data_IF_388309473746
#
_entry.id   IF_388309473746
#
_cell.length_a   1.000
_cell.length_b   1.000
_cell.length_c   1.000
_cell.angle_alpha   90.00
_cell.angle_beta   90.00
_cell.angle_gamma   90.00
#
_symmetry.space_group_name_H-M   'P 1'
#
loop_
_entity.id
_entity.type
_entity.pdbx_description
1 polymer ?
#
# COMPACT_ATOMS: atom_id res chain seq x y z
N UNK A 1 -20.89 14.74 8.75
CA UNK A 1 -21.40 13.48 8.04
C UNK A 1 -20.65 12.73 7.00
N UNK A 2 -19.74 13.65 5.78
CA UNK A 2 -18.96 13.54 5.17
C UNK A 2 -17.64 12.52 5.67
N UNK A 3 -17.21 12.91 6.29
CA UNK A 3 -15.91 11.92 7.33
C UNK A 3 -16.40 10.45 7.71
N UNK A 4 -17.83 10.30 8.08
CA UNK A 4 -18.08 8.70 8.27
C UNK A 4 -18.27 7.87 6.91
N UNK A 5 -18.90 8.84 6.07
CA UNK A 5 -18.83 7.89 4.68
C UNK A 5 -17.69 7.88 4.19
N UNK A 6 -16.32 8.47 4.20
CA UNK A 6 -15.30 8.32 3.89
C UNK A 6 -14.70 7.23 4.90
N UNK A 7 -14.67 6.99 6.08
CA UNK A 7 -14.02 6.25 7.24
C UNK A 7 -14.65 4.73 6.87
N UNK A 8 -16.30 4.34 6.72
CA UNK A 8 -16.92 3.34 6.31
C UNK A 8 -16.45 3.25 4.98
N UNK A 9 -16.29 3.86 3.53
CA UNK A 9 -16.02 2.82 2.20
C UNK A 9 -14.97 3.06 2.40
N UNK A 10 -13.80 3.74 2.74
CA UNK A 10 -12.51 3.02 3.27
C UNK A 10 -11.99 1.49 4.24
N UNK A 11 -12.82 1.46 5.15
CA UNK A 11 -12.97 0.81 5.86
C UNK A 11 -13.33 -0.28 5.34
N UNK A 12 -14.31 -0.47 4.97
CA UNK A 12 -15.21 -1.58 3.71
C UNK A 12 -14.53 -1.82 2.93
N UNK A 13 -14.02 -1.15 1.85
CA UNK A 13 -12.76 -1.43 0.59
C UNK A 13 -11.74 -2.29 1.43
N UNK A 14 -10.96 -1.75 2.48
CA UNK A 14 -9.96 -2.07 3.36
C UNK A 14 -10.40 -3.60 4.25
N UNK A 15 -11.60 -4.12 4.59
CA UNK A 15 -12.29 -5.48 4.93
C UNK A 15 -12.61 -6.41 3.89
N UNK A 16 -12.99 -5.93 2.70
CA UNK A 16 -12.82 -6.67 1.53
C UNK A 16 -11.86 -7.41 0.74
N UNK A 17 -10.74 -6.33 0.81
CA UNK A 17 -8.89 -6.56 0.50
C UNK A 17 -8.58 -7.38 1.20
N UNK A 18 -8.81 -7.14 3.02
CA UNK A 18 -8.13 -8.46 3.94
C UNK A 18 -9.06 -9.96 4.15
N UNK A 19 -10.55 -9.61 3.58
CA UNK A 19 -11.15 -10.80 3.11
C UNK A 19 -11.00 -11.62 2.18
N UNK A 20 -10.55 -10.94 1.07
CA UNK A 20 -9.69 -11.60 0.06
C UNK A 20 -8.45 -12.34 0.02
N UNK A 21 -7.75 -11.83 1.12
CA UNK A 21 -6.34 -12.13 1.50
C UNK A 21 -6.28 -13.57 2.31
N UNK A 22 -7.39 -13.29 3.21
CA UNK A 22 -7.49 -14.87 3.80
C UNK A 22 -8.04 -15.92 3.30
N UNK A 23 -8.93 -15.68 2.00
CA UNK A 23 -9.34 -16.76 0.99
C UNK A 23 -8.45 -17.26 -0.03
N UNK A 24 -7.41 -16.60 -0.34
CA UNK A 24 -6.56 -16.77 -0.87
C UNK A 24 -5.36 -17.37 -0.77
N UNK A 25 -4.88 -16.91 0.68
CA UNK A 25 -3.59 -17.28 1.39
C UNK A 25 -2.40 -17.09 0.40
N UNK A 26 -2.27 -15.90 -0.48
CA UNK A 26 -1.26 -15.56 -1.37
C UNK A 26 -0.53 -14.66 -0.37
N UNK A 27 0.54 -14.43 -0.76
CA UNK A 27 1.26 -13.54 -0.24
C UNK A 27 1.12 -12.13 -0.33
N UNK A 28 1.09 -11.03 0.65
CA UNK A 28 0.42 -10.12 0.63
C UNK A 28 0.67 -9.00 0.02
N UNK A 29 2.07 -9.33 -1.03
CA UNK A 29 2.38 -8.35 -1.82
C UNK A 29 1.71 -8.50 -3.57
N UNK A 30 1.25 -9.79 -3.64
CA UNK A 30 0.64 -10.32 -4.58
C UNK A 30 -0.89 -9.74 -4.68
N UNK A 31 -1.25 -9.70 -3.88
CA UNK A 31 -2.51 -8.89 -3.29
C UNK A 31 -2.84 -7.36 -3.95
N UNK A 32 -1.31 -6.72 -2.79
CA UNK A 32 -1.43 -5.12 -3.77
C UNK A 32 -1.29 -5.30 -5.09
N UNK A 33 -0.94 -6.07 -5.57
CA UNK A 33 -0.46 -6.15 -7.15
C UNK A 33 -1.68 -6.05 -7.65
N UNK A 34 -2.42 -7.12 -7.74
CA UNK A 34 -3.88 -7.48 -8.26
C UNK A 34 -4.90 -5.97 -7.84
N UNK A 35 -4.97 -5.81 -6.20
CA UNK A 35 -5.58 -4.62 -6.46
C UNK A 35 -5.39 -3.38 -6.50
N UNK A 36 -3.75 -3.13 -7.37
CA UNK A 36 -3.52 -2.03 -8.17
C UNK A 36 -4.01 -2.36 -9.59
N UNK A 37 -3.81 -2.86 -10.02
CA UNK A 37 -4.42 -3.88 -11.48
C UNK A 37 -5.98 -3.87 -11.59
N UNK A 38 -6.69 -3.87 -10.68
CA UNK A 38 -8.16 -3.85 -10.22
C UNK A 38 -8.67 -2.20 -10.46
N UNK A 39 -7.39 -1.23 -9.45
CA UNK A 39 -7.71 -0.11 -9.43
C UNK A 39 -7.67 0.80 -10.88
N UNK A 40 -6.31 0.39 -11.45
CA UNK A 40 -6.50 1.39 -13.06
C UNK A 40 -7.58 0.83 -13.96
N UNK A 41 -7.94 -0.23 -14.04
CA UNK A 41 -9.06 -0.74 -14.95
C UNK A 41 -10.44 -0.13 -14.35
N UNK A 42 -10.86 -0.12 -12.89
CA UNK A 42 -12.09 0.47 -12.52
C UNK A 42 -11.38 2.15 -12.71
N UNK A 43 -10.14 2.75 -13.31
CA UNK A 43 -9.72 4.39 -13.25
C UNK A 43 -10.09 4.07 -15.04
N UNK A 44 -9.70 3.60 -15.93
CA UNK A 44 -10.16 3.27 -17.09
C UNK A 44 -11.58 3.86 -17.74
N UNK A 45 -12.56 2.47 -16.84
CA UNK A 45 -13.75 2.52 -16.93
C UNK A 45 -14.53 3.82 -16.29
N UNK A 46 -13.86 4.68 -15.45
CA UNK A 46 -14.49 6.29 -15.67
C UNK A 46 -15.11 6.12 -13.97
N UNK A 47 -15.55 4.81 -13.37
CA UNK A 47 -16.24 4.44 -12.38
C UNK A 47 -15.32 5.20 -10.78
N UNK A 48 -14.10 5.30 -10.67
CA UNK A 48 -12.75 5.60 -10.11
C UNK A 48 -13.51 7.09 -9.21
N UNK A 49 -13.43 7.83 -10.39
CA UNK A 49 -13.96 9.74 -9.98
C UNK A 49 -15.48 9.85 -9.06
N UNK A 50 -16.30 8.95 -10.07
CA UNK A 50 -17.44 8.97 -9.16
C UNK A 50 -17.62 8.51 -7.51
N UNK A 51 -16.61 6.97 -7.76
CA UNK A 51 -16.24 6.63 -5.98
C UNK A 51 -15.40 7.61 -5.15
N UNK A 52 -14.77 8.24 -5.64
CA UNK A 52 -13.38 9.00 -5.14
C UNK A 52 -14.57 10.50 -4.62
N UNK A 53 -15.27 11.07 -5.34
CA UNK A 53 -16.48 11.87 -4.71
C UNK A 53 -16.95 11.61 -4.03
N UNK A 54 -17.72 10.24 -3.58
CA UNK A 54 -18.45 9.56 -2.64
C UNK A 54 -17.37 9.59 -1.35
N UNK A 55 -16.79 8.76 -1.73
CA UNK A 55 -15.69 8.67 -0.53
C UNK A 55 -14.87 9.12 0.09
N UNK A 56 -14.04 10.99 -1.03
CA UNK A 56 -13.53 11.55 -0.21
C UNK A 56 -11.98 10.99 -0.09
N UNK A 57 -11.61 11.73 1.01
CA UNK A 57 -10.57 10.91 1.45
C UNK A 57 -10.42 9.35 2.03
N UNK A 58 -11.54 8.83 2.60
CA UNK A 58 -11.68 7.15 2.10
C UNK A 58 -10.72 6.32 1.22
N UNK A 59 -11.12 6.86 0.31
CA UNK A 59 -10.53 6.03 -0.94
C UNK A 59 -9.70 6.52 -1.90
N UNK A 60 -8.89 7.89 -0.99
CA UNK A 60 -7.65 8.42 -1.85
C UNK A 60 -6.50 7.26 -1.11
N UNK A 61 -6.54 7.09 0.76
CA UNK A 61 -5.68 6.30 1.29
C UNK A 61 -5.80 4.83 0.79
N UNK A 62 -6.20 4.49 -0.53
CA UNK A 62 -6.45 2.77 -0.36
C UNK A 62 -5.92 2.64 -1.55
N UNK A 63 -5.27 1.48 -1.54
CA UNK A 63 -4.22 0.73 -2.50
C UNK A 63 -4.83 0.77 -3.97
N UNK A 64 -6.49 0.70 -4.38
CA UNK A 64 -6.85 1.17 -5.49
C UNK A 64 -6.75 2.29 -6.15
N UNK A 65 -6.41 3.45 -4.81
CA UNK A 65 -6.21 4.60 -5.64
C UNK A 65 -5.01 5.30 -6.42
N UNK A 66 -3.62 4.22 -5.95
CA UNK A 66 -2.72 3.86 -6.05
C UNK A 66 -2.90 3.48 -7.81
N UNK A 67 -3.24 3.13 -8.18
CA UNK A 67 -4.00 2.73 -9.46
C UNK A 67 -4.47 3.44 -10.20
N UNK A 68 -5.48 4.49 -10.02
CA UNK A 68 -5.60 6.15 -10.44
C UNK A 68 -4.50 6.68 -10.44
N UNK A 69 -3.78 7.06 -9.49
CA UNK A 69 -2.43 7.63 -9.66
C UNK A 69 -1.65 7.12 -11.33
N UNK A 70 -1.27 5.89 -11.30
CA UNK A 70 -0.61 5.35 -11.86
C UNK A 70 -1.27 4.69 -13.63
N UNK A 71 -2.51 5.10 -13.62
CA UNK A 71 -3.37 5.28 -15.26
C UNK A 71 -2.69 6.96 -15.56
N UNK A 72 -3.44 7.67 -14.31
CA UNK A 72 -2.72 9.10 -14.81
C UNK A 72 -1.51 9.31 -15.10
N UNK A 73 -0.55 8.84 -14.45
CA UNK A 73 0.75 8.77 -14.41
C UNK A 73 1.03 8.37 -16.48
N UNK A 74 0.51 7.56 -16.65
CA UNK A 74 1.01 6.47 -18.04
C UNK A 74 0.12 7.69 -18.80
N UNK A 75 -0.91 7.92 -18.78
CA UNK A 75 -1.40 9.06 -19.62
C UNK A 75 -1.07 10.50 -19.46
N UNK A 76 -0.48 10.75 -18.58
CA UNK A 76 0.61 11.94 -18.51
C UNK A 76 2.04 11.72 -19.67
N UNK A 77 1.88 10.65 -19.09
CA UNK A 77 3.44 10.36 -20.04
C UNK A 77 3.13 10.66 -21.35
N UNK A 78 2.11 9.85 -21.62
CA UNK A 78 2.27 9.66 -23.13
C UNK A 78 1.40 10.72 -23.76
N UNK A 79 1.01 11.81 -23.25
CA UNK A 79 0.62 13.24 -23.34
C UNK A 79 2.05 14.54 -23.25
N UNK A 80 3.02 13.84 -22.89
CA UNK A 80 4.51 14.74 -23.32
C UNK A 80 4.63 15.51 -21.94
N UNK A 81 3.93 15.15 -20.44
CA UNK A 81 3.97 16.00 -19.58
C UNK A 81 4.42 14.82 -18.34
N UNK A 82 5.60 15.06 -17.66
CA UNK A 82 6.46 13.62 -17.16
C UNK A 82 6.19 13.86 -15.45
N UNK A 83 5.60 15.48 -15.43
CA UNK A 83 5.21 15.89 -13.70
C UNK A 83 4.72 14.78 -12.79
N UNK A 84 3.45 14.05 -13.10
CA UNK A 84 2.90 13.12 -12.34
C UNK A 84 3.62 12.09 -11.98
N UNK A 85 4.65 11.40 -13.14
CA UNK A 85 5.77 10.36 -13.25
C UNK A 85 6.79 10.46 -12.28
N UNK A 86 7.12 11.81 -12.16
CA UNK A 86 8.08 11.88 -10.96
C UNK A 86 7.70 11.88 -9.88
N UNK A 87 6.64 12.52 -9.90
CA UNK A 87 5.69 12.65 -8.20
C UNK A 87 5.83 11.36 -7.75
N UNK A 88 5.71 9.83 -8.51
CA UNK A 88 5.08 8.54 -8.13
C UNK A 88 6.52 7.95 -8.07
N UNK A 89 7.39 8.35 -8.78
CA UNK A 89 8.89 7.97 -8.39
C UNK A 89 9.45 8.41 -7.17
N UNK A 90 9.49 9.92 -7.02
CA UNK A 90 9.68 9.86 -5.14
C UNK A 90 9.06 9.25 -4.43
N UNK A 91 7.47 8.93 -4.26
CA UNK A 91 6.82 8.60 -3.71
C UNK A 91 7.35 6.99 -3.48
N UNK A 92 8.07 6.47 -4.49
CA UNK A 92 8.53 5.13 -4.62
C UNK A 92 9.90 4.84 -3.29
N UNK A 93 10.37 6.31 -4.16
CA UNK A 93 11.67 5.76 -3.23
C UNK A 93 11.91 6.35 -1.55
N UNK A 94 10.79 7.32 -1.53
CA UNK A 94 10.57 7.45 -0.13
C UNK A 94 10.08 6.54 0.29
N UNK A 95 9.46 5.39 0.00
CA UNK A 95 8.81 4.23 0.80
C UNK A 95 9.81 3.08 0.83
N UNK A 96 10.26 3.05 0.16
CA UNK A 96 11.90 2.67 0.17
C UNK A 96 12.82 2.44 1.01
N UNK A 97 12.64 4.20 0.98
CA UNK A 97 14.00 4.31 2.06
C UNK A 97 12.82 4.21 3.54
N UNK A 98 12.05 4.56 3.74
CA UNK A 98 10.94 4.25 4.79
C UNK A 98 11.30 2.68 4.95
N UNK A 99 10.72 1.78 4.20
CA UNK A 99 11.01 0.66 4.30
C UNK A 99 12.09 -0.12 4.72
N UNK A 100 13.54 0.61 4.66
CA UNK A 100 14.96 0.10 4.93
C UNK A 100 15.13 0.47 6.01
N UNK A 101 14.45 2.13 6.63
CA UNK A 101 14.55 2.59 8.17
C UNK A 101 13.60 1.55 9.15
N UNK A 102 12.08 0.98 8.45
CA UNK A 102 11.71 0.47 9.37
C UNK A 102 12.71 -1.12 9.37
N UNK A 103 13.22 -1.82 8.43
CA UNK A 103 13.91 -2.81 9.00
C UNK A 103 15.14 -2.68 9.50
N UNK A 104 16.10 -1.66 9.51
CA UNK A 104 17.22 -1.37 10.30
C UNK A 104 16.83 -0.67 11.70
N UNK A 105 15.51 -0.47 11.98
CA UNK A 105 15.11 -0.52 13.19
C UNK A 105 15.57 -1.70 14.05
N UNK A 106 14.21 -2.98 13.09
CA UNK A 106 14.16 -3.69 13.18
C UNK A 106 15.05 -4.80 13.92
N UNK A 107 16.22 -4.45 12.89
CA UNK A 107 17.54 -5.13 13.14
C UNK A 107 18.23 -4.74 14.64
N UNK A 108 17.52 -3.37 14.99
CA UNK A 108 18.99 -2.39 15.99
C UNK A 108 17.69 -3.16 17.43
N UNK A 109 16.47 -3.36 16.88
CA UNK A 109 15.41 -3.80 18.03
C UNK A 109 15.86 -5.47 18.50
N UNK A 110 15.88 -6.15 17.69
CA UNK A 110 16.30 -7.68 17.43
C UNK A 110 18.03 -7.76 17.99
N UNK A 111 18.31 -6.80 17.94
CA UNK A 111 19.96 -6.81 18.80
C UNK A 111 19.88 -6.64 20.26
N UNK A 112 18.75 -6.44 21.00
CA UNK A 112 18.24 -7.04 22.28
C UNK A 112 17.77 -8.00 23.15
N UNK A 113 17.52 -9.07 22.19
CA UNK A 113 17.50 -10.20 22.87
C UNK A 113 18.31 -11.50 22.56
N UNK A 114 19.46 -11.65 21.89
CA UNK A 114 20.11 -12.30 21.47
C UNK A 114 21.59 -12.69 22.05
N UNK A 115 21.95 -12.15 23.33
CA UNK A 115 23.19 -11.72 23.91
C UNK A 115 22.27 -13.12 25.07
N UNK A 116 21.27 -12.91 25.18
CA UNK A 116 20.57 -13.70 26.60
C UNK A 116 20.19 -15.46 25.99
N UNK A 117 20.37 -15.80 25.06
CA UNK A 117 19.87 -16.99 24.59
C UNK A 117 21.09 -18.14 23.95
N UNK A 118 22.29 -17.26 23.88
CA UNK A 118 23.93 -18.38 23.45
C UNK A 118 24.47 -18.46 24.79
N UNK A 119 24.00 -17.22 25.92
CA UNK A 119 24.76 -17.52 27.44
C UNK A 119 24.26 -19.28 28.10
N UNK A 120 22.82 -19.42 27.77
CA UNK A 120 22.26 -20.26 28.95
C UNK A 120 22.38 -21.69 28.22
N UNK A 121 22.45 -22.09 27.06
CA UNK A 121 22.79 -22.60 25.97
C UNK A 121 24.30 -23.47 25.82
N UNK A 122 25.61 -22.94 26.44
CA UNK A 122 26.51 -22.75 27.00
C UNK A 122 26.90 -23.41 28.20
N UNK A 123 26.42 -23.27 29.04
CA UNK A 123 26.45 -23.71 30.63
C UNK A 123 25.42 -25.07 31.27
N UNK A 124 25.24 -25.98 30.38
CA UNK A 124 24.04 -26.76 30.88
C UNK A 124 24.74 -28.28 29.56
N UNK A 125 26.28 -28.49 29.43
CA UNK A 125 26.19 -29.74 29.39
C UNK A 125 28.17 -29.91 30.46
#
# INVERSE_FOLDING_TARGET
>A
MIYLQAFILGGLIALILQAFQQITKMSFVVLMISAIFLGTILTATGIMPILTSWGGAGILLTVVDLGEGFYNGIMAALSGTFAPIITILIIIVCLFIFGLLSALLELNVHRTPLVLQSDKGAKAN
#
